data_IF_870317526163
#
_entry.id   IF_870317526163
#
_cell.length_a   1.000
_cell.length_b   1.000
_cell.length_c   1.000
_cell.angle_alpha   90.00
_cell.angle_beta   90.00
_cell.angle_gamma   90.00
#
_symmetry.space_group_name_H-M   'P 1'
#
loop_
_entity.id
_entity.type
_entity.pdbx_description
1 polymer ?
#
# COMPACT_ATOMS: atom_id res chain seq x y z
N UNK A 1 10.82 -5.06 -18.26
CA UNK A 1 10.28 -4.19 -18.06
C UNK A 1 9.56 -4.65 -16.83
N UNK A 2 9.72 -3.40 -16.20
CA UNK A 2 8.68 -3.43 -14.81
C UNK A 2 7.62 -2.74 -15.12
N UNK A 3 6.48 -2.90 -14.28
CA UNK A 3 5.31 -3.15 -14.74
C UNK A 3 4.70 -2.51 -13.24
N UNK A 4 4.38 -1.33 -13.20
CA UNK A 4 3.69 -0.49 -12.32
C UNK A 4 2.37 -0.54 -12.43
N UNK A 5 1.26 -0.93 -11.42
CA UNK A 5 0.35 -0.87 -11.49
C UNK A 5 -0.58 -0.19 -9.71
N UNK A 6 -1.43 0.08 -9.52
CA UNK A 6 -2.49 0.73 -8.63
C UNK A 6 -2.45 -0.33 -7.38
N UNK A 7 -2.83 -0.13 -6.06
CA UNK A 7 -3.33 -1.55 -5.37
C UNK A 7 -4.11 -2.27 -6.09
N UNK A 8 -4.43 -3.77 -5.88
CA UNK A 8 -5.73 -4.22 -6.70
C UNK A 8 -6.53 -4.08 -4.88
N UNK A 9 -8.11 -3.83 -5.67
CA UNK A 9 -9.06 -3.67 -4.58
C UNK A 9 -9.27 -4.94 -3.70
N UNK A 10 -9.32 -6.04 -3.94
CA UNK A 10 -9.03 -7.24 -2.14
C UNK A 10 -8.09 -6.48 -1.55
N UNK A 11 -6.43 -5.95 -1.92
CA UNK A 11 -5.72 -5.39 -0.80
C UNK A 11 -6.36 -4.14 -0.75
N UNK A 12 -6.93 -3.14 -1.02
CA UNK A 12 -7.52 -1.91 -0.55
C UNK A 12 -8.62 -2.20 0.73
N UNK A 13 -9.52 -2.98 0.65
CA UNK A 13 -10.31 -3.68 0.66
C UNK A 13 -10.30 -4.27 2.01
N UNK A 14 -9.11 -5.29 2.41
CA UNK A 14 -8.58 -5.38 3.26
C UNK A 14 -7.55 -4.67 4.25
N UNK A 15 -7.14 -3.91 3.89
CA UNK A 15 -6.66 -2.75 4.68
C UNK A 15 -7.70 -1.50 5.09
N UNK A 16 -8.51 -1.42 4.65
CA UNK A 16 -9.86 -0.85 4.80
C UNK A 16 -10.84 -1.01 5.89
N UNK A 17 -10.57 -2.58 6.23
CA UNK A 17 -11.22 -3.52 7.16
C UNK A 17 -10.52 -3.14 8.59
N UNK A 18 -8.82 -2.70 8.32
CA UNK A 18 -8.03 -3.33 9.45
C UNK A 18 -7.75 -1.72 10.19
N UNK A 19 -8.06 -0.28 9.07
CA UNK A 19 -7.23 0.72 9.74
C UNK A 19 -8.76 1.50 10.46
N UNK A 20 -8.53 2.35 11.24
CA UNK A 20 -9.73 2.92 11.89
C UNK A 20 -9.94 3.97 11.01
N UNK A 21 -9.09 5.37 9.91
CA UNK A 21 -9.26 6.41 9.32
C UNK A 21 -9.10 5.58 7.73
N UNK A 22 -10.08 5.51 7.49
CA UNK A 22 -10.46 5.12 5.88
C UNK A 22 -10.10 6.22 5.11
N UNK A 23 -10.71 7.66 5.46
CA UNK A 23 -10.41 8.69 4.39
C UNK A 23 -8.70 8.74 3.80
N UNK A 24 -8.13 8.63 5.34
CA UNK A 24 -6.62 8.76 5.18
C UNK A 24 -6.12 7.97 4.48
N UNK A 25 -6.35 6.55 4.53
CA UNK A 25 -6.40 5.09 3.82
C UNK A 25 -6.35 5.20 2.65
N UNK A 26 -7.67 5.72 1.96
CA UNK A 26 -8.04 5.91 0.52
C UNK A 26 -6.83 6.66 -0.21
N UNK A 27 -6.54 8.17 0.75
CA UNK A 27 -5.62 8.83 0.39
C UNK A 27 -4.53 8.25 0.07
N UNK A 28 -3.77 7.40 1.06
CA UNK A 28 -2.34 6.62 1.00
C UNK A 28 -2.27 6.14 0.02
N UNK A 29 -3.42 5.45 -0.67
CA UNK A 29 -3.45 4.24 -1.62
C UNK A 29 -3.05 4.92 -3.63
N UNK A 30 -3.26 6.28 -3.19
CA UNK A 30 -2.45 7.31 -3.94
C UNK A 30 -1.36 7.32 -4.68
N UNK A 31 -0.42 6.77 -3.02
CA UNK A 31 0.98 7.02 -2.86
C UNK A 31 1.38 5.97 -3.27
N UNK A 32 0.45 4.47 -3.22
CA UNK A 32 1.51 2.96 -3.24
C UNK A 32 0.96 2.21 -4.78
N UNK A 33 2.07 2.01 -5.00
CA UNK A 33 1.72 0.69 -6.38
C UNK A 33 2.47 -0.37 -6.12
N UNK A 34 1.99 -1.39 -7.04
CA UNK A 34 2.72 -2.50 -6.88
C UNK A 34 3.54 -2.57 -8.54
N UNK A 35 4.60 -3.65 -8.21
CA UNK A 35 5.69 -3.23 -9.10
C UNK A 35 5.78 -4.43 -9.52
N UNK A 36 5.35 -5.06 -10.92
CA UNK A 36 5.66 -6.53 -11.34
C UNK A 36 7.06 -6.20 -12.00
N UNK A 37 7.72 -7.34 -11.18
CA UNK A 37 9.22 -7.35 -11.68
C UNK A 37 9.56 -9.03 -12.92
N UNK A 38 11.01 -8.50 -13.73
CA UNK A 38 10.65 -9.65 -14.74
C UNK A 38 10.45 -10.85 -14.04
N UNK A 39 10.89 -11.61 -12.95
CA UNK A 39 11.07 -12.75 -12.83
C UNK A 39 9.25 -13.09 -12.07
N UNK A 40 8.35 -12.38 -11.98
CA UNK A 40 7.05 -11.87 -11.58
C UNK A 40 6.86 -11.70 -10.10
N UNK A 41 8.27 -11.60 -9.89
CA UNK A 41 7.64 -11.15 -8.55
C UNK A 41 7.46 -10.04 -7.90
N UNK A 42 6.21 -9.49 -6.98
CA UNK A 42 5.57 -8.29 -6.78
C UNK A 42 6.30 -7.68 -5.75
N UNK A 43 6.53 -6.58 -5.89
CA UNK A 43 7.65 -5.53 -4.95
C UNK A 43 5.95 -3.97 -4.44
N UNK A 44 6.16 -3.68 -3.17
CA UNK A 44 5.56 -2.58 -2.66
C UNK A 44 6.21 -1.10 -2.98
N UNK A 45 6.15 -0.02 -4.10
CA UNK A 45 6.63 1.08 -4.14
C UNK A 45 5.53 2.06 -3.10
N UNK A 46 6.63 2.77 -2.58
CA UNK A 46 5.47 4.31 -2.24
C UNK A 46 6.47 5.68 -2.98
N UNK A 47 5.88 6.75 -3.18
CA UNK A 47 5.65 7.70 -3.75
C UNK A 47 5.38 9.23 -3.09
N UNK A 48 5.99 9.11 -1.76
CA UNK A 48 5.18 10.24 -1.00
C UNK A 48 6.39 11.00 -0.72
N UNK A 49 5.94 12.32 -1.23
CA UNK A 49 7.16 13.33 -0.73
C UNK A 49 6.41 14.56 0.56
N UNK A 50 5.79 14.29 0.91
CA UNK A 50 5.42 15.25 1.95
C UNK A 50 6.05 15.08 3.30
N UNK A 51 6.75 15.31 4.21
CA UNK A 51 7.31 14.60 5.08
C UNK A 51 6.58 15.75 6.01
N UNK A 52 6.25 16.86 6.37
CA UNK A 52 5.56 17.72 6.91
C UNK A 52 4.04 16.87 7.81
N UNK A 53 3.44 16.25 6.57
CA UNK A 53 2.15 15.90 6.54
C UNK A 53 2.17 14.33 7.40
N UNK A 54 2.54 14.55 8.58
CA UNK A 54 3.16 13.35 9.48
C UNK A 54 1.49 12.12 9.42
N UNK A 55 0.57 12.59 9.79
CA UNK A 55 -0.90 11.57 9.77
C UNK A 55 -0.38 10.92 8.45
N UNK A 56 -0.43 10.98 7.00
CA UNK A 56 -0.45 10.46 5.96
C UNK A 56 0.42 9.93 5.64
N UNK A 57 1.70 10.45 6.01
CA UNK A 57 2.92 9.48 5.78
C UNK A 57 2.97 8.56 6.83
N UNK A 58 2.77 8.45 7.99
CA UNK A 58 2.45 7.49 8.61
C UNK A 58 1.38 6.15 8.14
N UNK A 59 0.12 6.94 7.90
CA UNK A 59 -0.82 6.16 7.15
C UNK A 59 -0.47 5.14 5.64
N UNK A 60 0.41 5.77 5.03
CA UNK A 60 1.04 5.58 3.97
C UNK A 60 2.53 4.62 4.28
N UNK A 61 3.20 4.68 5.12
CA UNK A 61 4.14 3.61 5.67
C UNK A 61 2.98 2.36 6.26
N UNK A 62 2.73 2.32 6.81
CA UNK A 62 1.53 1.46 7.19
C UNK A 62 0.69 0.60 6.30
N UNK A 63 -0.24 1.47 5.13
CA UNK A 63 -0.85 0.38 4.08
C UNK A 63 0.31 -0.30 3.22
N UNK A 64 1.44 0.55 3.13
CA UNK A 64 3.11 -0.43 2.29
C UNK A 64 2.89 -1.66 3.59
N UNK A 65 3.62 -1.31 4.86
CA UNK A 65 3.50 -2.70 5.45
C UNK A 65 2.93 -3.68 5.41
N UNK A 66 1.22 -3.33 5.46
CA UNK A 66 0.22 -4.12 5.27
C UNK A 66 0.17 -5.30 3.79
N UNK A 67 0.21 -4.14 2.73
CA UNK A 67 0.12 -4.60 1.61
C UNK A 67 1.17 -5.25 1.21
N UNK A 68 2.51 -5.40 1.81
CA UNK A 68 3.61 -6.67 1.50
C UNK A 68 3.27 -7.84 2.60
N UNK A 69 2.95 -7.67 3.62
CA UNK A 69 2.18 -8.82 4.44
C UNK A 69 1.30 -9.97 3.76
N UNK A 70 0.26 -8.74 2.94
CA UNK A 70 -0.97 -9.32 1.78
C UNK A 70 -0.46 -10.77 0.95
N UNK A 71 0.12 -9.93 0.25
CA UNK A 71 1.23 -10.36 -0.91
C UNK A 71 2.13 -11.56 -0.28
N UNK A 72 2.43 -11.46 0.45
CA UNK A 72 3.24 -12.76 0.85
C UNK A 72 2.12 -13.64 1.86
N UNK A 73 0.91 -13.28 1.56
CA UNK A 73 0.19 -14.59 1.89
C UNK A 73 -0.19 -14.46 3.96
N UNK A 74 0.70 -13.50 4.63
CA UNK A 74 0.17 -13.11 5.85
C UNK A 74 -1.43 -11.96 6.26
N UNK A 75 -0.99 -12.50 6.79
CA UNK A 75 -2.93 -11.75 7.84
C UNK A 75 -2.39 -10.56 8.56
N UNK A 76 -3.00 -9.54 8.50
CA UNK A 76 -2.99 -7.96 8.77
C UNK A 76 -3.54 -7.58 9.98
N UNK A 77 -4.26 -8.88 10.79
CA UNK A 77 -5.14 -8.38 11.82
C UNK A 77 -4.61 -8.40 13.41
#
# INVERSE_FOLDING_TARGET
MEREMPLPDWIKERILQKVHNKALAMKAFEYIKLVEKEDGTLWVKEEFEDMNNHALLFMVLACVNYTRRLIEGEDID
#
